data_IF_114860251109
#
_entry.id   IF_114860251109
#
_cell.length_a   1.000
_cell.length_b   1.000
_cell.length_c   1.000
_cell.angle_alpha   90.00
_cell.angle_beta   90.00
_cell.angle_gamma   90.00
#
_symmetry.space_group_name_H-M   'P 1'
#
loop_
_entity.id
_entity.type
_entity.pdbx_description
1 polymer ?
#
# COMPACT_ATOMS: atom_id res chain seq x y z
N UNK A 1 9.33 26.36 -40.38
CA UNK A 1 10.15 25.76 -38.46
C UNK A 1 8.52 26.03 -38.10
N UNK A 2 7.61 26.41 -38.51
CA UNK A 2 6.44 26.67 -37.20
C UNK A 2 5.86 25.63 -36.58
N UNK A 3 5.27 24.85 -38.13
CA UNK A 3 4.38 23.15 -37.91
C UNK A 3 4.52 22.07 -36.56
N UNK A 4 6.35 22.02 -36.56
CA UNK A 4 6.66 21.51 -35.56
C UNK A 4 6.03 21.21 -34.42
N UNK A 5 6.10 22.34 -33.71
CA UNK A 5 6.13 22.95 -32.29
C UNK A 5 4.32 23.29 -32.16
N UNK A 6 3.28 23.28 -33.05
CA UNK A 6 2.11 23.58 -32.70
C UNK A 6 1.49 21.61 -32.91
N UNK A 7 2.08 20.92 -33.52
CA UNK A 7 1.60 19.36 -33.66
C UNK A 7 1.71 18.81 -32.11
N UNK A 8 3.48 19.47 -31.64
CA UNK A 8 3.69 18.80 -30.46
C UNK A 8 3.10 19.39 -28.95
N UNK A 9 2.38 21.04 -29.49
CA UNK A 9 1.73 21.51 -28.21
C UNK A 9 0.33 20.32 -28.21
N UNK A 10 0.01 20.49 -29.41
CA UNK A 10 -1.75 19.81 -29.79
C UNK A 10 -1.80 18.15 -28.75
N UNK A 11 -0.51 17.67 -28.94
CA UNK A 11 -0.44 16.22 -28.66
C UNK A 11 -0.36 16.21 -27.43
N UNK A 12 0.52 17.04 -26.72
CA UNK A 12 0.73 17.26 -25.19
C UNK A 12 -0.67 17.74 -24.53
N UNK A 13 -1.42 18.50 -24.73
CA UNK A 13 -2.66 18.91 -24.35
C UNK A 13 -3.82 17.75 -24.31
N UNK A 14 -3.82 16.60 -25.96
CA UNK A 14 -4.62 15.96 -26.30
C UNK A 14 -4.29 15.16 -24.73
N UNK A 15 -2.61 14.75 -24.88
CA UNK A 15 -2.05 13.43 -23.68
C UNK A 15 -2.67 13.99 -22.35
N UNK A 16 -2.21 14.94 -22.04
CA UNK A 16 -3.33 15.58 -20.81
C UNK A 16 -4.04 15.36 -20.58
N UNK A 17 -5.44 16.12 -21.32
CA UNK A 17 -6.50 15.95 -21.00
C UNK A 17 -6.91 14.33 -21.13
N UNK A 18 -6.37 13.18 -21.96
CA UNK A 18 -7.06 11.95 -21.41
C UNK A 18 -6.76 10.92 -20.37
N UNK A 19 -5.46 11.84 -20.04
CA UNK A 19 -4.90 11.43 -18.61
C UNK A 19 -5.78 11.12 -17.68
N UNK A 20 -5.79 12.81 -17.35
CA UNK A 20 -7.21 14.05 -16.42
C UNK A 20 -8.86 12.94 -16.76
N UNK A 21 -9.33 12.56 -17.83
CA UNK A 21 -10.40 12.11 -17.79
C UNK A 21 -10.50 10.32 -17.39
N UNK A 22 -9.54 9.23 -17.31
CA UNK A 22 -8.98 8.03 -16.69
C UNK A 22 -9.59 8.45 -15.01
N UNK A 23 -8.34 9.53 -14.69
CA UNK A 23 -8.35 9.78 -12.90
C UNK A 23 -9.72 10.12 -12.70
N UNK A 24 -10.56 10.86 -13.25
CA UNK A 24 -11.99 11.55 -12.95
C UNK A 24 -12.86 10.53 -13.24
N UNK A 25 -12.88 9.52 -13.75
CA UNK A 25 -13.52 8.35 -13.80
C UNK A 25 -13.44 7.14 -12.91
N UNK A 26 -12.03 7.29 -12.67
CA UNK A 26 -11.42 6.39 -11.55
C UNK A 26 -12.15 6.82 -10.16
N UNK A 27 -11.80 8.07 -10.03
CA UNK A 27 -12.60 8.61 -8.20
C UNK A 27 -13.84 8.59 -8.19
N UNK A 28 -14.93 8.57 -9.36
CA UNK A 28 -16.48 8.38 -9.06
C UNK A 28 -16.58 7.07 -8.24
N UNK A 29 -16.14 5.93 -9.23
CA UNK A 29 -15.66 4.54 -9.07
C UNK A 29 -15.15 4.25 -7.52
N UNK A 30 -14.66 5.14 -6.56
CA UNK A 30 -13.62 4.74 -5.53
C UNK A 30 -14.75 5.46 -4.70
N UNK A 31 -15.67 6.65 -5.13
CA UNK A 31 -16.39 7.58 -4.21
C UNK A 31 -17.80 6.03 -4.05
N UNK A 32 -18.35 5.55 -5.00
CA UNK A 32 -19.19 4.61 -4.85
C UNK A 32 -18.98 3.54 -4.07
N UNK A 33 -17.55 3.04 -4.23
CA UNK A 33 -17.19 1.95 -3.36
C UNK A 33 -17.16 2.49 -2.17
N UNK A 34 -16.73 3.49 -1.48
CA UNK A 34 -16.66 4.10 -0.30
C UNK A 34 -17.97 4.37 0.12
N UNK A 35 -18.41 4.79 -0.53
CA UNK A 35 -20.15 4.75 -0.29
C UNK A 35 -21.26 2.85 0.33
N UNK A 36 -20.33 2.23 -0.57
CA UNK A 36 -21.80 0.90 -0.34
C UNK A 36 -20.41 0.09 0.79
N UNK A 37 -18.78 0.37 1.00
CA UNK A 37 -18.40 0.20 2.35
C UNK A 37 -18.92 0.32 3.77
N UNK A 38 -18.72 1.70 3.46
CA UNK A 38 -19.24 2.34 4.95
C UNK A 38 -20.82 2.16 5.35
N UNK A 39 -21.70 1.85 3.90
CA UNK A 39 -23.27 1.37 4.19
C UNK A 39 -23.34 0.41 4.80
N UNK A 40 -22.30 -0.98 4.68
CA UNK A 40 -22.00 -2.51 5.04
C UNK A 40 -21.48 -2.59 6.32
N UNK A 41 -20.41 -1.42 6.71
CA UNK A 41 -19.99 -1.27 8.09
C UNK A 41 -21.27 -0.80 9.27
N UNK A 42 -21.71 0.21 8.97
CA UNK A 42 -22.71 0.70 9.55
C UNK A 42 -24.23 -0.55 9.53
N UNK A 43 -24.14 -1.58 8.95
CA UNK A 43 -25.37 -1.97 9.27
C UNK A 43 -24.73 -3.50 9.99
N UNK A 44 -23.73 -3.64 9.82
CA UNK A 44 -23.22 -5.16 10.87
C UNK A 44 -22.62 -4.09 11.99
N UNK A 45 -22.48 -3.06 12.52
CA UNK A 45 -22.69 -2.17 13.38
C UNK A 45 -22.10 -1.09 13.34
N UNK A 46 -23.35 -0.07 13.55
CA UNK A 46 -22.87 1.44 14.16
C UNK A 46 -21.94 1.94 14.70
N UNK A 47 -21.46 0.84 15.26
CA UNK A 47 -20.04 1.81 16.36
C UNK A 47 -18.72 1.76 15.04
N UNK A 48 -18.69 0.57 13.85
CA UNK A 48 -17.84 0.87 12.84
C UNK A 48 -17.59 2.04 12.71
N UNK A 49 -18.47 2.71 12.38
CA UNK A 49 -18.30 4.10 11.40
C UNK A 49 -17.66 5.33 12.66
N UNK A 50 -18.23 5.11 13.51
CA UNK A 50 -17.70 5.99 14.89
C UNK A 50 -15.93 5.37 14.81
N UNK A 51 -15.82 4.34 14.74
CA UNK A 51 -14.11 3.42 14.90
C UNK A 51 -13.47 4.73 13.67
N UNK A 52 -13.97 4.36 12.44
CA UNK A 52 -13.64 4.76 11.37
C UNK A 52 -12.92 6.39 11.32
N UNK A 53 -14.22 7.24 11.86
CA UNK A 53 -14.19 8.71 11.63
C UNK A 53 -13.16 9.07 13.15
N UNK A 54 -12.80 8.65 13.65
CA UNK A 54 -12.08 8.62 14.97
C UNK A 54 -10.68 7.91 14.53
N UNK A 55 -10.51 7.66 13.73
CA UNK A 55 -8.87 7.36 12.95
C UNK A 55 -8.17 8.27 13.46
N UNK A 56 -6.84 8.63 13.80
CA UNK A 56 -5.70 9.20 13.41
C UNK A 56 -5.06 9.02 12.37
N UNK A 57 -4.34 9.72 11.85
CA UNK A 57 -3.41 9.42 10.74
C UNK A 57 -2.27 8.91 11.08
N UNK A 58 -1.64 8.72 12.45
CA UNK A 58 -0.39 8.28 12.77
C UNK A 58 -1.13 6.49 12.59
N UNK A 59 -2.27 6.23 12.88
CA UNK A 59 -2.72 4.53 13.28
C UNK A 59 -2.64 3.87 11.78
N UNK A 60 -2.47 4.41 10.87
CA UNK A 60 -1.80 3.83 9.57
C UNK A 60 -0.91 4.34 8.62
N UNK A 61 0.01 3.08 8.98
CA UNK A 61 1.70 3.77 7.53
C UNK A 61 1.61 2.89 6.77
N UNK A 62 1.92 3.90 5.49
CA UNK A 62 1.90 3.31 4.43
C UNK A 62 3.21 2.84 4.07
N UNK A 63 3.77 1.92 3.75
CA UNK A 63 5.12 1.73 3.46
C UNK A 63 5.06 1.60 1.55
N UNK A 64 6.04 2.35 0.82
CA UNK A 64 6.20 2.52 -0.62
C UNK A 64 6.92 1.70 -1.33
N UNK A 65 6.24 1.38 -2.20
CA UNK A 65 6.38 0.41 -3.43
C UNK A 65 6.56 0.75 -4.48
N UNK A 66 6.98 -0.37 -5.66
CA UNK A 66 7.00 0.14 -7.03
C UNK A 66 5.40 -0.13 -7.61
N UNK A 67 5.00 -0.86 -7.65
CA UNK A 67 3.93 -1.07 -8.39
C UNK A 67 2.63 -1.07 -7.93
N UNK A 68 2.04 -1.17 -6.50
CA UNK A 68 1.04 -1.23 -5.45
C UNK A 68 1.03 0.25 -5.25
N UNK A 69 -0.07 0.52 -5.25
CA UNK A 69 -0.52 2.05 -5.14
C UNK A 69 -1.90 1.91 -3.73
N UNK A 70 -1.61 1.35 -2.42
CA UNK A 70 -2.80 1.13 -1.83
C UNK A 70 -3.21 2.62 -1.17
N UNK A 71 -2.54 3.56 -0.75
CA UNK A 71 -2.43 5.18 -0.59
C UNK A 71 -3.50 5.62 -1.47
N UNK A 72 -3.89 5.13 -2.79
CA UNK A 72 -4.84 5.71 -3.69
C UNK A 72 -6.40 5.01 -2.92
N UNK A 73 -6.02 4.19 -2.56
CA UNK A 73 -7.78 3.60 -2.03
C UNK A 73 -7.81 3.99 -0.98
N UNK A 74 -7.06 4.19 0.31
CA UNK A 74 -6.90 5.10 1.45
C UNK A 74 -7.81 6.40 1.51
N UNK A 75 -6.62 7.09 0.66
CA UNK A 75 -7.23 8.65 0.29
C UNK A 75 -8.36 8.38 -0.19
N UNK A 76 -9.05 7.84 -1.02
CA UNK A 76 -10.88 7.37 -1.33
C UNK A 76 -11.79 7.17 -0.18
N UNK A 77 -11.32 6.15 0.10
CA UNK A 77 -12.04 5.60 1.90
C UNK A 77 -11.63 7.04 3.06
N UNK A 78 -10.95 8.15 2.57
CA UNK A 78 -11.04 9.22 3.62
C UNK A 78 -10.47 8.73 4.64
N UNK A 79 -9.62 7.36 4.74
CA UNK A 79 -8.89 6.94 5.90
C UNK A 79 -7.46 7.93 5.56
N UNK A 80 -7.19 8.72 6.68
CA UNK A 80 -6.06 8.75 7.27
C UNK A 80 -4.62 7.89 7.58
N UNK A 81 -3.60 8.77 6.84
CA UNK A 81 -2.31 7.64 7.05
C UNK A 81 -0.91 8.53 6.54
N UNK A 82 -0.09 7.73 7.24
CA UNK A 82 1.38 8.09 7.03
C UNK A 82 1.88 7.55 5.95
N UNK A 83 2.83 7.84 4.68
CA UNK A 83 3.40 7.40 3.79
C UNK A 83 5.24 7.34 4.28
N UNK A 84 5.63 6.43 3.96
CA UNK A 84 7.23 6.36 4.35
C UNK A 84 7.70 5.65 2.90
N UNK A 85 8.78 5.82 2.95
CA UNK A 85 9.93 4.64 2.14
C UNK A 85 10.52 4.00 3.13
N UNK A 86 10.82 2.45 2.22
CA UNK A 86 11.56 1.44 3.14
C UNK A 86 12.67 1.35 3.42
N UNK A 87 13.35 2.52 3.29
CA UNK A 87 14.06 2.83 3.70
C UNK A 87 14.40 3.70 5.01
N UNK A 88 12.96 4.51 4.94
CA UNK A 88 13.09 5.66 6.24
C UNK A 88 12.56 4.37 7.41
N UNK A 89 12.38 3.42 7.33
CA UNK A 89 11.54 2.31 8.70
C UNK A 89 12.57 2.34 9.67
N UNK A 90 14.21 2.23 9.60
CA UNK A 90 14.74 2.34 10.42
C UNK A 90 14.67 3.64 11.13
N UNK A 91 14.54 4.62 11.32
CA UNK A 91 14.71 6.21 11.16
C UNK A 91 12.75 6.56 12.45
N UNK A 92 11.45 5.47 11.69
CA UNK A 92 10.84 5.31 12.29
C UNK A 92 10.38 4.30 13.66
N UNK A 93 9.35 5.04 14.53
CA UNK A 93 9.64 4.38 15.83
C UNK A 93 7.94 3.47 15.38
N UNK A 94 7.69 2.49 15.01
CA UNK A 94 6.57 2.18 14.79
C UNK A 94 5.75 1.58 16.20
N UNK A 95 4.15 1.99 16.51
CA UNK A 95 3.40 1.51 17.85
C UNK A 95 2.62 0.29 17.56
N UNK A 96 2.67 -0.46 18.81
CA UNK A 96 2.04 -1.67 18.37
C UNK A 96 0.32 -1.10 18.18
N UNK A 97 -0.22 -0.40 18.37
CA UNK A 97 -1.51 -0.99 17.94
C UNK A 97 -1.79 0.00 15.97
N UNK A 98 -0.79 -0.06 15.58
CA UNK A 98 -0.39 0.33 14.45
C UNK A 98 -1.02 -0.25 13.40
N UNK A 99 -1.78 -0.15 12.20
CA UNK A 99 -1.56 -0.91 11.12
C UNK A 99 -0.67 -0.36 9.84
N UNK A 100 0.44 -1.23 9.68
CA UNK A 100 1.36 -0.93 8.80
C UNK A 100 1.16 -1.96 7.48
N UNK A 101 0.41 -0.78 6.04
CA UNK A 101 0.79 -1.65 4.70
C UNK A 101 2.20 -1.78 4.13
N UNK A 102 2.09 -2.78 3.71
CA UNK A 102 3.71 -3.10 2.77
C UNK A 102 3.12 -3.07 1.16
N UNK A 103 3.14 -1.79 0.60
CA UNK A 103 3.02 -1.83 -0.80
C UNK A 103 4.20 -3.02 -1.01
N UNK A 104 3.96 -3.73 -2.64
CA UNK A 104 5.17 -5.03 -3.53
C UNK A 104 6.17 -4.05 -4.21
N UNK A 105 7.29 -3.84 -3.81
CA UNK A 105 8.69 -3.25 -4.29
C UNK A 105 9.00 -4.59 -4.74
N UNK A 106 10.20 -3.70 -5.68
CA UNK A 106 11.13 -4.98 -6.83
C UNK A 106 12.66 -5.05 -5.41
N UNK A 107 12.78 -4.29 -4.65
CA UNK A 107 13.40 -5.20 -3.39
C UNK A 107 12.60 -4.42 -2.44
N UNK A 108 13.64 -4.77 -1.35
CA UNK A 108 13.14 -4.39 0.00
C UNK A 108 14.33 -4.66 0.92
N UNK A 109 14.71 -3.44 1.87
CA UNK A 109 15.73 -3.76 2.66
C UNK A 109 15.81 -4.44 3.74
N UNK A 110 16.40 -5.60 4.02
CA UNK A 110 16.63 -6.89 5.20
C UNK A 110 15.97 -6.12 6.37
N UNK A 111 16.70 -5.03 6.88
CA UNK A 111 16.88 -4.43 8.02
C UNK A 111 15.68 -4.23 8.11
N UNK A 112 14.81 -3.14 7.24
CA UNK A 112 12.97 -3.31 7.47
C UNK A 112 12.41 -4.13 7.49
N UNK A 113 12.69 -5.80 6.92
CA UNK A 113 12.19 -6.37 7.34
C UNK A 113 12.23 -7.29 8.61
N UNK A 114 12.98 -6.83 8.96
CA UNK A 114 13.13 -7.42 10.82
C UNK A 114 12.77 -6.62 11.50
N UNK A 115 12.66 -4.68 11.24
CA UNK A 115 12.06 -4.05 11.94
C UNK A 115 10.48 -4.47 12.09
N UNK A 116 9.95 -4.64 10.84
CA UNK A 116 8.39 -5.42 10.54
C UNK A 116 8.43 -6.84 11.35
N UNK A 117 9.19 -7.54 11.50
CA UNK A 117 9.12 -8.63 11.69
C UNK A 117 8.68 -8.39 13.65
N UNK A 118 9.78 -7.46 13.97
CA UNK A 118 9.80 -6.95 16.01
C UNK A 118 8.44 -6.42 15.83
N UNK A 119 7.65 -5.14 15.11
CA UNK A 119 6.24 -4.75 14.99
C UNK A 119 5.53 -5.59 15.15
N UNK A 120 5.54 -6.72 14.19
CA UNK A 120 4.53 -7.65 14.06
C UNK A 120 4.10 -8.80 15.84
N UNK A 121 5.58 -9.43 15.41
CA UNK A 121 5.43 -9.93 16.77
C UNK A 121 5.07 -9.26 18.25
N UNK A 122 5.57 -7.65 18.03
CA UNK A 122 4.75 -7.28 19.51
C UNK A 122 3.02 -6.81 19.32
N UNK A 123 2.55 -7.22 18.67
CA UNK A 123 0.99 -6.88 17.87
C UNK A 123 0.96 -6.21 17.19
N UNK A 124 1.33 -5.64 16.55
CA UNK A 124 0.95 -5.13 15.50
C UNK A 124 0.28 -5.88 14.06
N UNK A 125 0.01 -4.86 13.62
CA UNK A 125 -0.99 -5.50 12.46
C UNK A 125 -0.48 -5.16 11.01
N UNK A 126 0.22 -5.97 10.43
CA UNK A 126 0.94 -5.81 9.13
C UNK A 126 -0.23 -6.16 7.82
N UNK A 127 -0.05 -5.66 6.65
CA UNK A 127 -0.65 -6.03 5.48
C UNK A 127 0.19 -5.98 4.74
N UNK A 128 0.36 -6.59 3.86
CA UNK A 128 0.90 -6.76 2.26
C UNK A 128 0.69 -6.84 1.10
N UNK A 129 1.29 -6.47 0.04
CA UNK A 129 0.75 -7.00 -1.27
C UNK A 129 1.93 -8.52 -1.97
N UNK A 130 1.45 -9.21 -2.83
CA UNK A 130 2.46 -10.10 -3.43
C UNK A 130 3.15 -10.41 -3.18
N UNK A 131 4.16 -9.67 -3.79
CA UNK A 131 5.92 -9.41 -4.02
C UNK A 131 6.20 -9.49 -2.81
N UNK A 132 5.97 -8.73 -1.45
CA UNK A 132 5.97 -8.55 -0.62
C UNK A 132 6.41 -10.07 0.03
N UNK A 133 5.74 -11.04 -0.25
CA UNK A 133 5.59 -12.25 -0.25
C UNK A 133 7.85 -12.80 0.75
N UNK A 134 7.92 -12.43 -0.98
CA UNK A 134 9.74 -12.90 -1.17
C UNK A 134 10.11 -11.63 -0.08
N UNK A 135 10.51 -10.49 -0.74
CA UNK A 135 11.36 -9.60 -0.02
C UNK A 135 11.04 -9.01 1.05
N UNK A 136 10.26 -9.30 1.92
CA UNK A 136 9.59 -8.96 3.19
C UNK A 136 9.10 -9.98 3.99
N UNK A 137 8.21 -10.73 3.50
CA UNK A 137 7.72 -12.34 5.09
C UNK A 137 9.16 -12.64 4.71
N UNK A 138 9.29 -13.68 3.72
CA UNK A 138 10.52 -14.59 4.07
C UNK A 138 11.83 -13.93 4.78
N UNK A 139 11.54 -13.07 4.76
CA UNK A 139 13.04 -12.39 5.67
C UNK A 139 13.07 -11.92 7.12
N UNK A 140 11.08 -11.69 6.92
CA UNK A 140 10.57 -10.97 8.18
C UNK A 140 10.58 -12.18 8.90
N UNK A 141 10.20 -13.46 8.52
CA UNK A 141 8.96 -14.61 9.14
C UNK A 141 9.45 -15.75 8.68
N UNK A 142 10.96 -16.18 8.15
CA UNK A 142 11.69 -17.36 7.71
C UNK A 142 10.84 -18.82 7.65
N UNK A 143 10.44 -18.77 9.00
CA UNK A 143 9.48 -20.56 9.43
C UNK A 143 8.04 -19.95 9.21
N UNK A 144 7.44 -19.38 9.13
CA UNK A 144 6.28 -19.13 8.74
C UNK A 144 5.29 -19.75 7.65
N UNK A 145 5.97 -19.29 6.47
CA UNK A 145 5.72 -19.58 4.83
C UNK A 145 6.89 -19.39 4.40
N UNK A 146 6.84 -20.39 3.53
CA UNK A 146 8.28 -20.60 1.97
C UNK A 146 7.32 -20.81 0.96
N UNK A 147 7.77 -19.94 -0.24
CA UNK A 147 6.99 -20.27 -1.54
C UNK A 147 8.07 -21.74 -1.90
N UNK A 148 7.03 -22.66 -2.32
CA UNK A 148 7.66 -23.86 -2.90
C UNK A 148 8.84 -23.42 -3.70
N UNK A 149 9.76 -24.22 -3.62
CA UNK A 149 11.53 -23.89 -4.29
C UNK A 149 10.64 -24.27 -6.22
N UNK A 150 10.51 -22.78 -6.93
CA UNK A 150 10.26 -23.57 -8.62
C UNK A 150 11.71 -24.27 -8.87
N UNK A 151 11.86 -24.40 -10.04
CA UNK A 151 13.24 -25.03 -10.51
C UNK A 151 14.27 -24.19 -10.92
N UNK A 152 14.15 -22.24 -10.90
CA UNK A 152 14.94 -21.68 -11.01
C UNK A 152 15.42 -20.92 -9.50
N UNK A 153 14.92 -21.65 -8.44
CA UNK A 153 15.31 -20.60 -7.39
C UNK A 153 15.21 -21.98 -6.02
N UNK A 154 16.33 -22.25 -6.01
CA UNK A 154 16.80 -23.63 -4.36
C UNK A 154 17.00 -22.34 -3.29
N UNK A 155 16.18 -22.13 -2.62
CA UNK A 155 16.78 -21.51 -1.03
C UNK A 155 15.56 -22.63 -0.32
N UNK A 156 16.53 -23.53 0.60
CA UNK A 156 15.99 -24.18 1.45
C UNK A 156 15.78 -23.55 3.13
N UNK A 157 14.25 -23.47 3.07
CA UNK A 157 13.98 -23.22 4.12
C UNK A 157 14.64 -24.01 5.35
N UNK A 158 14.97 -24.14 6.52
CA UNK A 158 15.35 -25.07 7.19
C UNK A 158 14.07 -25.19 8.02
N UNK A 159 13.35 -26.57 8.43
CA UNK A 159 12.78 -27.39 9.08
C UNK A 159 13.46 -27.20 10.24
#
# INVERSE_FOLDING_TARGET
MQTRTFLSIVFIIVLFCLTNSVFAQMNKAYEMANGLARERLAKEDSSNIEILENLDQSDVVVVSGTYDHIHLVLQSLKIPFVSIQADQLPEVTLKPHQTVFVNCASSFPPEGARILSTFVTGGGQMISTDWALVNVIEVAFPNIHCLQPTPYRRRSCSH
#
